data_IF_916133406388
#
_entry.id   IF_916133406388
#
_cell.length_a   1.000
_cell.length_b   1.000
_cell.length_c   1.000
_cell.angle_alpha   90.00
_cell.angle_beta   90.00
_cell.angle_gamma   90.00
#
_symmetry.space_group_name_H-M   'P 1'
#
loop_
_entity.id
_entity.type
_entity.pdbx_description
1 polymer ?
#
# COMPACT_ATOMS: atom_id res chain seq x y z
N UNK A 1 -31.81 -55.12 31.77
CA UNK A 1 -30.49 -54.94 30.45
C UNK A 1 -30.12 -53.63 30.12
N UNK A 2 -29.57 -52.74 30.33
CA UNK A 2 -28.87 -51.67 30.57
C UNK A 2 -28.75 -51.32 29.11
N UNK A 3 -29.13 -50.52 28.48
CA UNK A 3 -29.08 -50.12 27.04
C UNK A 3 -28.53 -48.74 26.68
N UNK A 4 -26.88 -48.64 27.15
CA UNK A 4 -26.42 -47.62 27.55
C UNK A 4 -25.76 -47.26 26.02
N UNK A 5 -26.48 -46.26 25.20
CA UNK A 5 -25.85 -45.79 23.91
C UNK A 5 -24.55 -45.48 24.04
N UNK A 6 -23.07 -46.41 23.76
CA UNK A 6 -21.78 -45.99 23.66
C UNK A 6 -21.64 -45.34 22.60
N UNK A 7 -20.91 -44.04 22.59
CA UNK A 7 -20.37 -43.04 21.90
C UNK A 7 -18.72 -42.75 22.74
N UNK A 8 -17.82 -42.11 21.64
CA UNK A 8 -16.18 -42.22 21.44
C UNK A 8 -16.44 -40.98 20.87
N UNK A 9 -16.14 -39.84 21.66
CA UNK A 9 -15.44 -38.47 20.97
C UNK A 9 -13.83 -38.45 21.00
N UNK A 10 -13.51 -37.74 19.85
CA UNK A 10 -12.26 -37.14 19.29
C UNK A 10 -12.12 -36.04 19.16
N UNK A 11 -11.28 -35.58 19.21
CA UNK A 11 -10.98 -33.98 18.82
C UNK A 11 -10.32 -34.01 17.46
N UNK A 12 -10.59 -33.33 16.52
CA UNK A 12 -10.22 -32.65 15.56
C UNK A 12 -9.71 -31.38 15.03
N UNK A 13 -8.27 -31.03 15.25
CA UNK A 13 -7.85 -30.01 14.74
C UNK A 13 -7.67 -29.40 13.37
N UNK A 14 -8.05 -28.26 13.12
CA UNK A 14 -8.70 -27.87 11.57
C UNK A 14 -8.37 -26.39 11.38
N UNK A 15 -7.07 -26.54 10.36
CA UNK A 15 -6.03 -25.49 10.20
C UNK A 15 -6.42 -24.63 9.40
N UNK A 16 -7.01 -23.17 9.42
CA UNK A 16 -7.17 -22.74 7.72
C UNK A 16 -6.47 -21.95 7.75
N UNK A 17 -5.81 -22.17 6.32
CA UNK A 17 -4.82 -21.65 5.85
C UNK A 17 -5.45 -20.44 4.73
N UNK A 18 -4.73 -19.34 4.16
CA UNK A 18 -4.73 -17.76 3.90
C UNK A 18 -4.51 -18.71 2.42
N UNK A 19 -5.28 -17.80 1.60
CA UNK A 19 -5.18 -17.98 0.47
C UNK A 19 -4.75 -15.95 -0.47
N UNK A 20 -4.34 -15.85 -1.22
CA UNK A 20 -4.24 -14.71 -1.94
C UNK A 20 -5.39 -14.30 -2.61
N UNK A 21 -6.64 -14.01 -1.98
CA UNK A 21 -7.69 -13.32 -2.59
C UNK A 21 -8.44 -11.73 -2.27
N UNK A 22 -7.41 -11.19 -1.48
CA UNK A 22 -7.87 -9.90 -1.43
C UNK A 22 -6.93 -9.07 -2.29
N UNK A 23 -6.70 -7.83 -2.56
CA UNK A 23 -5.84 -6.62 -3.27
C UNK A 23 -5.62 -5.73 -2.65
N UNK A 24 -4.32 -5.10 -2.51
CA UNK A 24 -4.29 -3.70 -1.31
C UNK A 24 -5.29 -2.72 -1.97
N UNK A 25 -5.59 -2.03 -1.01
CA UNK A 25 -6.76 -0.96 -1.24
C UNK A 25 -5.97 -0.01 -0.14
N UNK A 26 -5.80 1.16 -1.04
CA UNK A 26 -5.61 2.64 -0.40
C UNK A 26 -6.78 2.99 0.16
N UNK A 27 -6.42 3.72 1.33
CA UNK A 27 -6.42 4.63 1.96
C UNK A 27 -7.45 5.82 1.18
N UNK A 28 -7.48 6.45 0.75
CA UNK A 28 -7.75 7.40 -0.02
C UNK A 28 -8.18 7.26 -1.57
N UNK A 29 -9.41 7.02 -2.20
CA UNK A 29 -9.24 7.05 -3.75
C UNK A 29 -8.03 8.33 -4.38
N UNK A 30 -7.75 9.29 -3.97
CA UNK A 30 -7.28 10.35 -4.24
C UNK A 30 -5.84 11.26 -2.88
N UNK A 31 -5.12 11.58 -3.19
CA UNK A 31 -4.24 12.05 -2.51
C UNK A 31 -3.98 13.48 -3.04
N UNK A 32 -4.37 14.79 -2.54
CA UNK A 32 -4.32 15.97 -2.82
C UNK A 32 -3.36 16.81 -1.90
N UNK A 33 -2.13 17.18 -2.47
CA UNK A 33 -1.09 17.57 -1.76
C UNK A 33 -1.19 19.00 -2.52
N UNK A 34 -0.19 19.76 -1.26
CA UNK A 34 0.74 21.14 -2.36
C UNK A 34 1.65 20.95 -1.92
N UNK A 35 2.10 21.47 -2.37
CA UNK A 35 4.23 21.73 -2.52
C UNK A 35 4.58 22.70 -3.02
N UNK A 36 5.60 23.24 -2.30
CA UNK A 36 6.31 24.42 -2.71
C UNK A 36 7.33 23.96 -3.90
N UNK A 37 7.55 24.54 -4.97
CA UNK A 37 8.17 24.53 -6.39
C UNK A 37 10.04 24.29 -6.05
N UNK A 38 10.33 24.72 -5.23
CA UNK A 38 12.31 25.13 -4.24
C UNK A 38 12.43 23.66 -3.42
N UNK A 39 11.50 23.27 -3.41
CA UNK A 39 12.12 22.10 -2.40
C UNK A 39 13.02 20.74 -2.56
N UNK A 40 14.14 20.83 -2.09
CA UNK A 40 15.65 20.31 -2.52
C UNK A 40 15.29 18.99 -2.47
N UNK A 41 16.25 18.28 -3.44
CA UNK A 41 16.11 16.53 -4.07
C UNK A 41 15.89 15.65 -2.69
N UNK A 42 15.36 14.53 -2.17
CA UNK A 42 15.27 13.78 -0.98
C UNK A 42 14.21 14.07 -0.28
N UNK A 43 13.69 15.41 -0.08
CA UNK A 43 12.66 15.98 0.65
C UNK A 43 11.03 15.34 0.66
N UNK A 44 10.82 14.93 1.49
CA UNK A 44 9.63 14.15 1.69
C UNK A 44 8.05 15.13 1.80
N UNK A 45 7.62 14.33 0.45
CA UNK A 45 6.10 15.13 0.55
C UNK A 45 5.00 14.89 1.27
N UNK A 46 4.89 13.23 0.95
CA UNK A 46 4.03 12.39 1.76
C UNK A 46 3.73 11.01 1.48
N UNK A 47 3.37 10.35 2.79
CA UNK A 47 3.42 9.02 2.88
C UNK A 47 1.53 8.47 1.94
N UNK A 48 1.75 7.67 0.75
CA UNK A 48 0.59 6.97 1.36
C UNK A 48 0.85 5.58 1.84
N UNK A 49 -0.50 5.34 1.99
CA UNK A 49 -0.87 3.99 2.74
C UNK A 49 -1.91 3.03 1.95
N UNK A 50 -1.87 1.67 2.06
CA UNK A 50 -2.61 0.71 1.32
C UNK A 50 -2.29 -0.45 2.32
N UNK A 51 -3.70 -0.86 2.46
CA UNK A 51 -3.99 -2.45 3.49
C UNK A 51 -4.09 -3.90 2.44
N UNK A 52 -3.14 -4.56 2.38
CA UNK A 52 -4.17 -6.12 2.02
C UNK A 52 -4.91 -6.59 3.54
N UNK A 53 -6.22 -7.34 3.00
CA UNK A 53 -6.64 -8.09 4.19
C UNK A 53 -6.42 -9.57 4.61
N UNK A 54 -5.48 -10.35 3.48
CA UNK A 54 -4.39 -11.57 3.55
C UNK A 54 -3.44 -11.32 4.07
N UNK A 55 -3.31 -12.27 4.48
CA UNK A 55 -2.49 -12.73 6.31
C UNK A 55 -0.53 -13.11 5.21
N UNK A 56 0.14 -12.66 6.48
CA UNK A 56 1.25 -12.99 5.79
C UNK A 56 2.35 -12.71 4.70
N UNK A 57 2.77 -13.52 3.92
CA UNK A 57 3.29 -13.27 2.75
C UNK A 57 2.17 -12.62 1.49
N UNK A 58 0.82 -13.32 1.62
CA UNK A 58 -0.10 -12.93 0.53
C UNK A 58 -0.93 -11.22 1.30
N UNK A 59 -0.28 -10.98 1.63
CA UNK A 59 -0.23 -9.64 2.30
C UNK A 59 0.78 -8.34 1.99
N UNK A 60 2.01 -9.30 1.77
CA UNK A 60 3.72 -8.49 1.33
C UNK A 60 2.91 -7.40 -0.49
N UNK A 61 3.16 -6.51 -0.47
CA UNK A 61 3.07 -5.77 -1.60
C UNK A 61 4.04 -4.49 -1.92
N UNK A 62 4.15 -3.90 -3.24
CA UNK A 62 5.52 -2.93 -3.34
C UNK A 62 4.75 -2.08 -4.38
N UNK A 63 4.73 -0.43 -3.48
CA UNK A 63 4.08 0.38 -4.10
C UNK A 63 4.81 1.04 -5.69
N UNK A 64 4.86 1.18 -6.39
CA UNK A 64 5.42 1.92 -7.52
C UNK A 64 4.73 3.29 -8.05
N UNK A 65 5.08 4.04 -8.20
CA UNK A 65 4.84 5.65 -9.01
C UNK A 65 4.90 5.57 -10.19
N UNK A 66 3.57 5.92 -11.39
CA UNK A 66 3.39 6.39 -12.73
C UNK A 66 3.82 8.43 -12.20
N UNK A 67 5.24 8.51 -12.60
CA UNK A 67 5.31 9.74 -12.48
C UNK A 67 5.80 10.43 -14.41
N UNK A 68 4.94 10.96 -14.77
CA UNK A 68 5.19 11.01 -16.62
C UNK A 68 6.27 12.54 -16.25
N UNK A 69 6.46 12.94 -15.30
CA UNK A 69 7.37 14.32 -15.28
C UNK A 69 8.99 14.50 -14.66
N UNK A 70 9.17 12.92 -13.51
CA UNK A 70 10.11 12.82 -13.16
C UNK A 70 10.69 13.62 -12.13
N UNK A 71 9.52 14.64 -11.34
CA UNK A 71 9.79 15.22 -10.64
C UNK A 71 10.17 14.53 -8.95
N UNK A 72 9.18 13.04 -9.23
CA UNK A 72 8.67 12.53 -7.77
C UNK A 72 9.54 10.70 -7.98
N UNK A 73 9.41 10.52 -6.72
CA UNK A 73 10.06 9.04 -6.71
C UNK A 73 9.35 8.56 -5.70
N UNK A 74 9.14 7.59 -5.46
CA UNK A 74 8.28 6.02 -4.09
C UNK A 74 9.22 5.35 -3.43
N UNK A 75 9.32 5.14 -2.30
CA UNK A 75 9.55 4.22 -1.56
C UNK A 75 8.65 2.77 -1.63
N UNK A 76 9.54 1.89 -1.99
CA UNK A 76 8.78 0.58 -2.75
C UNK A 76 7.98 0.42 -1.15
N UNK A 77 8.41 -0.04 -0.05
CA UNK A 77 7.66 -0.81 0.78
C UNK A 77 7.16 0.23 2.03
N UNK A 78 7.63 1.45 2.23
CA UNK A 78 7.10 2.57 3.25
C UNK A 78 6.27 3.61 2.59
N UNK A 79 5.84 3.75 1.04
CA UNK A 79 5.36 4.53 0.39
C UNK A 79 5.57 5.56 0.49
N UNK A 80 6.55 6.41 0.61
CA UNK A 80 6.80 7.86 0.73
C UNK A 80 7.52 8.02 -0.65
N UNK A 81 6.65 9.43 -0.67
CA UNK A 81 6.70 10.06 -2.01
C UNK A 81 7.74 11.27 -1.42
N UNK A 82 9.14 11.09 -2.59
CA UNK A 82 10.36 11.97 -2.09
C UNK A 82 10.12 13.01 -3.25
N UNK A 83 11.34 14.61 -3.97
CA UNK A 83 11.46 14.92 -4.60
C UNK A 83 12.58 14.21 -5.43
N UNK A 84 12.62 13.67 -6.58
CA UNK A 84 13.57 13.29 -7.31
C UNK A 84 14.44 14.24 -7.72
N UNK A 85 13.77 15.71 -8.74
CA UNK A 85 13.95 16.14 -9.57
C UNK A 85 13.43 17.81 -9.42
N UNK A 86 13.66 18.69 -8.52
CA UNK A 86 13.44 19.90 -7.98
C UNK A 86 13.09 20.66 -9.29
N UNK A 87 13.71 20.84 -10.67
CA UNK A 87 13.72 21.76 -11.77
C UNK A 87 12.31 21.31 -12.60
N UNK A 88 11.74 20.21 -12.03
CA UNK A 88 10.21 19.55 -12.38
C UNK A 88 8.94 20.15 -11.99
N UNK A 89 9.40 21.03 -10.54
CA UNK A 89 8.64 21.44 -9.82
C UNK A 89 8.12 22.80 -9.89
N UNK A 90 8.90 23.58 -10.71
CA UNK A 90 9.23 25.17 -11.09
C UNK A 90 7.38 25.36 -11.23
N UNK A 91 6.76 26.07 -10.82
CA UNK A 91 5.28 26.62 -11.15
C UNK A 91 5.37 27.25 -12.19
N UNK A 92 5.55 28.19 -12.68
CA UNK A 92 5.65 29.23 -13.80
C UNK A 92 5.60 28.30 -15.34
N UNK A 93 6.02 26.81 -14.88
CA UNK A 93 5.86 25.71 -15.89
C UNK A 93 4.59 24.81 -16.26
N UNK A 94 4.31 24.31 -15.02
CA UNK A 94 3.61 23.25 -14.65
C UNK A 94 2.88 23.22 -13.19
N UNK A 95 1.27 24.08 -13.53
CA UNK A 95 0.85 24.12 -12.14
C UNK A 95 -0.02 23.22 -11.29
N UNK A 96 0.06 21.98 -11.86
CA UNK A 96 -0.77 20.83 -11.70
C UNK A 96 0.07 19.45 -12.30
N UNK A 97 0.59 18.83 -10.90
CA UNK A 97 1.00 17.48 -11.31
C UNK A 97 0.22 16.23 -11.08
N UNK A 98 -0.06 15.24 -11.84
CA UNK A 98 -1.01 13.80 -11.70
C UNK A 98 0.15 12.51 -11.67
N UNK A 99 0.00 11.86 -10.57
CA UNK A 99 0.83 10.78 -10.56
C UNK A 99 -0.31 9.71 -10.53
N UNK A 100 0.10 8.56 -10.84
CA UNK A 100 -0.53 7.24 -10.68
C UNK A 100 0.07 6.13 -9.91
#
# INVERSE_FOLDING_TARGET
>A
MDNSLRYALTKVEVLVTDINDNVPVFDYDMYNITVMENLPPGFTVVQVHAVDKDSGDNADFLYHLVDETGGFSIDEKEGWIRVRDPSKLDREKVDKLTMR
#
